data_IF_914813694181
#
_entry.id   IF_914813694181
#
_cell.length_a   1.000
_cell.length_b   1.000
_cell.length_c   1.000
_cell.angle_alpha   90.00
_cell.angle_beta   90.00
_cell.angle_gamma   90.00
#
_symmetry.space_group_name_H-M   'P 1'
#
loop_
_entity.id
_entity.type
_entity.pdbx_description
1 polymer ?
#
# COMPACT_ATOMS: atom_id res chain seq x y z
N UNK A 1 5.88 0.60 11.10
CA UNK A 1 4.72 0.32 9.95
C UNK A 1 5.44 -0.22 8.59
N UNK A 2 6.07 0.38 7.87
CA UNK A 2 6.38 -0.04 6.68
C UNK A 2 6.91 -1.32 6.12
N UNK A 3 8.47 -0.95 7.25
CA UNK A 3 8.94 -2.80 7.47
C UNK A 3 8.07 -3.97 8.03
N UNK A 4 7.31 -3.45 8.64
CA UNK A 4 6.37 -4.74 9.16
C UNK A 4 5.15 -5.06 7.71
N UNK A 5 4.59 -4.15 7.11
CA UNK A 5 4.29 -3.97 5.61
C UNK A 5 4.58 -5.11 4.50
N UNK A 6 6.16 -4.60 4.38
CA UNK A 6 7.21 -5.03 3.37
C UNK A 6 7.27 -6.72 4.00
N UNK A 7 7.50 -6.97 5.50
CA UNK A 7 7.81 -8.56 5.78
C UNK A 7 6.56 -9.16 5.25
N UNK A 8 5.38 -8.44 5.72
CA UNK A 8 4.40 -9.67 4.87
C UNK A 8 4.06 -9.59 3.71
N UNK A 9 4.36 -8.60 3.49
CA UNK A 9 4.36 -8.61 1.43
C UNK A 9 5.49 -9.92 1.48
N UNK A 10 6.66 -10.03 1.78
CA UNK A 10 7.62 -10.95 1.60
C UNK A 10 7.21 -12.27 1.22
N UNK A 11 6.56 -12.65 2.72
CA UNK A 11 5.79 -13.91 3.08
C UNK A 11 5.23 -14.06 1.69
N UNK A 12 3.77 -13.42 1.79
CA UNK A 12 2.96 -13.36 1.16
C UNK A 12 3.79 -13.77 -0.52
N UNK A 13 4.49 -13.39 -1.11
CA UNK A 13 5.19 -13.59 -2.04
C UNK A 13 5.67 -14.36 -2.35
N UNK A 14 6.12 -15.51 -1.25
CA UNK A 14 6.43 -16.78 -1.31
C UNK A 14 5.28 -17.84 -2.17
N UNK A 15 3.99 -17.34 -2.21
CA UNK A 15 2.97 -18.31 -2.37
C UNK A 15 2.46 -17.82 -3.96
N UNK A 16 2.42 -15.99 -3.93
CA UNK A 16 1.70 -15.49 -4.69
C UNK A 16 1.87 -13.84 -4.22
N UNK A 17 2.50 -13.49 -5.96
CA UNK A 17 3.46 -12.17 -6.44
C UNK A 17 2.20 -10.71 -5.97
N UNK A 18 1.88 -10.07 -4.52
CA UNK A 18 1.87 -8.91 -3.91
C UNK A 18 2.87 -7.78 -4.93
N UNK A 19 2.07 -6.41 -5.33
CA UNK A 19 3.16 -5.82 -5.70
C UNK A 19 3.75 -4.80 -3.94
N UNK A 20 4.83 -4.96 -3.58
CA UNK A 20 5.42 -4.21 -3.00
C UNK A 20 5.40 -2.69 -2.71
N UNK A 21 5.54 -1.87 -4.12
CA UNK A 21 5.22 -0.75 -4.41
C UNK A 21 3.80 -0.55 -3.90
N UNK A 22 2.71 -0.92 -4.09
CA UNK A 22 1.54 -0.70 -3.95
C UNK A 22 1.23 -0.74 -2.64
N UNK A 23 2.09 -2.17 -1.98
CA UNK A 23 1.80 -1.99 -0.20
C UNK A 23 2.50 -0.72 0.06
N UNK A 24 3.54 -0.39 -0.05
CA UNK A 24 4.16 1.15 0.78
C UNK A 24 3.90 2.67 0.31
N UNK A 25 3.22 2.30 -1.15
CA UNK A 25 2.53 3.90 -1.22
C UNK A 25 1.53 4.16 -0.60
N UNK A 26 0.37 2.59 -0.31
CA UNK A 26 -0.92 2.77 0.18
C UNK A 26 -0.54 2.80 1.92
N UNK A 27 0.10 1.98 2.55
CA UNK A 27 0.87 2.67 4.20
C UNK A 27 0.97 3.81 4.18
N UNK A 28 1.78 4.20 3.43
CA UNK A 28 2.36 6.05 3.53
C UNK A 28 0.87 6.82 3.39
N UNK A 29 -0.04 6.40 2.70
CA UNK A 29 -1.29 7.47 2.02
C UNK A 29 -2.04 7.48 3.44
N UNK A 30 -2.31 6.44 4.20
CA UNK A 30 -2.66 5.68 5.46
C UNK A 30 -2.14 6.29 6.54
N UNK A 31 -0.90 6.74 6.47
CA UNK A 31 -0.07 7.24 7.67
C UNK A 31 -0.32 9.01 7.85
N UNK A 32 -0.15 9.32 6.67
CA UNK A 32 -0.50 10.71 6.01
C UNK A 32 -1.62 11.11 6.13
N UNK A 33 -2.77 10.16 5.76
CA UNK A 33 -4.47 10.86 6.93
C UNK A 33 -4.55 10.64 7.76
N UNK A 34 -3.82 9.41 9.07
CA UNK A 34 -4.13 9.61 10.04
C UNK A 34 -3.37 11.01 10.70
N UNK A 35 -2.37 11.54 10.02
CA UNK A 35 -1.47 12.80 10.85
C UNK A 35 -2.06 13.98 10.35
N UNK A 36 -2.37 14.46 8.97
CA UNK A 36 -3.19 15.53 8.30
C UNK A 36 -4.47 15.44 8.26
N UNK A 37 -5.46 14.59 8.79
CA UNK A 37 -6.73 14.28 8.33
C UNK A 37 -7.02 14.27 6.76
N UNK A 38 -8.55 14.30 6.62
CA UNK A 38 -9.18 13.88 4.97
C UNK A 38 -8.48 14.74 3.49
N UNK A 39 -8.04 15.80 4.06
CA UNK A 39 -7.99 16.79 2.65
C UNK A 39 -6.55 16.19 2.38
N UNK A 40 -5.75 15.53 3.24
CA UNK A 40 -4.61 14.93 2.43
C UNK A 40 -4.46 13.79 1.32
N UNK A 41 -5.99 13.25 1.39
CA UNK A 41 -6.23 12.32 0.46
C UNK A 41 -6.32 13.31 -1.25
N UNK A 42 -6.26 14.81 -1.17
CA UNK A 42 -6.68 14.84 -2.36
C UNK A 42 -4.65 15.32 -3.23
N UNK A 43 -4.16 14.81 -2.32
CA UNK A 43 -3.00 14.49 -3.02
C UNK A 43 -2.51 13.11 -2.84
N UNK A 44 -2.57 12.04 -1.47
CA UNK A 44 -2.30 10.90 -1.87
C UNK A 44 -3.07 10.02 -2.45
N UNK A 45 -4.18 10.16 -3.11
CA UNK A 45 -5.34 9.54 -3.68
C UNK A 45 -4.51 9.86 -5.30
N UNK A 46 -4.04 10.29 -5.84
CA UNK A 46 -3.15 10.75 -7.08
C UNK A 46 -1.93 10.01 -7.16
N UNK A 47 -1.13 10.10 -6.28
CA UNK A 47 0.07 9.25 -5.94
C UNK A 47 0.19 7.92 -6.04
N UNK A 48 -1.59 7.01 -5.38
CA UNK A 48 -1.38 5.79 -5.14
C UNK A 48 -1.80 5.83 -6.23
N UNK A 49 -2.58 6.20 -6.81
CA UNK A 49 -3.11 5.65 -8.36
C UNK A 49 -1.95 6.04 -9.57
N UNK A 50 -1.51 6.87 -10.02
CA UNK A 50 -0.01 6.72 -10.36
C UNK A 50 0.59 5.50 -9.87
N UNK A 51 1.10 5.36 -8.90
CA UNK A 51 2.09 4.05 -8.75
C UNK A 51 1.24 3.31 -9.03
N UNK A 52 0.12 2.28 -9.07
CA UNK A 52 -0.29 1.07 -9.13
C UNK A 52 -0.61 1.09 -10.78
N UNK A 53 -1.30 2.46 -11.53
CA UNK A 53 -0.85 2.14 -12.98
C UNK A 53 0.51 1.77 -13.80
N UNK A 54 1.31 2.66 -12.61
CA UNK A 54 2.53 2.42 -13.41
C UNK A 54 2.82 1.05 -13.48
N UNK A 55 2.68 0.31 -12.42
CA UNK A 55 3.39 -1.09 -12.16
C UNK A 55 2.24 -1.81 -12.62
N UNK A 56 1.24 -1.92 -13.69
CA UNK A 56 0.57 -2.55 -14.61
C UNK A 56 0.78 -2.56 -15.97
N UNK A 57 1.23 -0.94 -16.32
CA UNK A 57 1.53 -0.57 -17.87
C UNK A 57 3.00 -0.61 -18.32
N UNK A 58 3.77 -0.77 -17.45
CA UNK A 58 5.20 -1.02 -17.42
C UNK A 58 5.52 -3.04 -17.50
N UNK A 59 4.11 -3.14 -17.19
CA UNK A 59 4.04 -5.32 -17.33
C UNK A 59 4.70 -5.57 -16.29
N UNK A 60 5.05 -5.29 -14.91
CA UNK A 60 5.53 -5.66 -13.94
C UNK A 60 4.66 -6.32 -13.20
N UNK A 61 3.41 -6.03 -12.54
CA UNK A 61 2.52 -6.96 -12.35
C UNK A 61 0.92 -6.75 -12.56
N UNK A 62 0.27 -7.70 -12.36
CA UNK A 62 -1.69 -8.02 -13.11
C UNK A 62 -2.25 -6.80 -12.30
N UNK A 63 -3.18 -6.48 -12.76
CA UNK A 63 -4.29 -5.44 -11.52
C UNK A 63 -4.90 -5.85 -10.31
N UNK A 64 -4.57 -7.33 -10.28
CA UNK A 64 -5.04 -8.33 -8.78
C UNK A 64 -4.00 -8.13 -7.93
N UNK A 65 -2.49 -7.98 -8.28
CA UNK A 65 -1.44 -8.04 -7.77
C UNK A 65 -1.07 -6.71 -6.83
N UNK A 66 -1.41 -5.74 -7.79
CA UNK A 66 -1.59 -4.29 -7.28
C UNK A 66 -2.82 -3.60 -6.50
N UNK A 67 -3.73 -4.18 -6.65
CA UNK A 67 -5.05 -4.21 -5.54
C UNK A 67 -5.00 -4.80 -4.56
N UNK A 68 -4.52 -5.78 -4.70
CA UNK A 68 -4.46 -6.70 -3.14
C UNK A 68 -3.06 -6.51 -2.62
N UNK A 69 -1.98 -5.66 -3.16
CA UNK A 69 -0.83 -5.29 -2.54
C UNK A 69 -1.29 -4.22 -2.01
N UNK A 70 -1.63 -3.23 -2.76
CA UNK A 70 -2.23 -1.95 -2.12
C UNK A 70 -3.27 -1.96 -0.69
N UNK A 71 -4.11 -3.23 -0.51
CA UNK A 71 -5.17 -3.74 0.52
C UNK A 71 -4.14 -4.14 1.71
N UNK A 72 -3.54 -5.07 1.19
CA UNK A 72 -2.84 -5.39 2.46
C UNK A 72 -1.83 -4.40 3.10
N UNK A 73 -1.25 -3.10 2.29
CA UNK A 73 -0.51 -2.05 2.79
C UNK A 73 -1.82 -1.17 3.42
N UNK A 74 -2.69 -1.14 3.50
CA UNK A 74 -3.95 0.35 4.05
C UNK A 74 -3.90 -0.54 5.03
N UNK A 75 -4.45 -2.41 5.01
CA UNK A 75 -5.42 -2.86 6.18
C UNK A 75 -4.24 -3.02 7.62
N UNK A 76 -2.96 -3.47 6.72
CA UNK A 76 -1.66 -3.47 8.12
C UNK A 76 -1.31 -2.09 8.29
N UNK A 77 -1.49 -1.11 7.64
CA UNK A 77 -0.88 0.38 8.43
C UNK A 77 -2.01 0.85 9.44
N UNK A 78 -3.77 0.91 9.41
CA UNK A 78 -4.35 1.09 10.17
C UNK A 78 -4.11 -0.05 11.08
N UNK A 79 -4.30 -1.58 11.19
CA UNK A 79 -4.36 -2.29 11.87
C UNK A 79 -3.32 -2.08 13.18
N UNK A 80 -1.83 -1.47 12.60
CA UNK A 80 -0.67 -1.19 13.51
C UNK A 80 -0.59 -0.15 14.48
N UNK A 81 -1.49 1.00 13.57
CA UNK A 81 -2.24 2.00 14.45
C UNK A 81 -2.64 2.13 15.34
N UNK A 82 -3.79 1.27 15.28
CA UNK A 82 -5.20 1.08 16.20
C UNK A 82 -4.75 0.06 17.13
N UNK A 83 -3.57 -0.46 17.61
CA UNK A 83 -2.91 -1.26 18.08
C UNK A 83 -1.98 -0.44 19.05
N UNK A 84 -1.41 0.24 18.90
CA UNK A 84 -0.06 1.02 19.31
C UNK A 84 -0.62 2.60 19.32
N UNK A 85 -2.02 3.28 19.31
CA UNK A 85 -2.47 4.33 19.71
C UNK A 85 -3.49 4.05 20.77
#
# INVERSE_FOLDING_TARGET
>A
MTVAVVAMVGVVNLVWKLSGHAAVVATCAVAVLIAYGPVSLLLTVPIVLATLWSRVRLGAHTPAQVIAGGAVGAALASAVWALLS
#
